data_IF_399912870041
#
_entry.id   IF_399912870041
#
_cell.length_a   1.000
_cell.length_b   1.000
_cell.length_c   1.000
_cell.angle_alpha   90.00
_cell.angle_beta   90.00
_cell.angle_gamma   90.00
#
_symmetry.space_group_name_H-M   'P 1'
#
loop_
_entity.id
_entity.type
_entity.pdbx_description
1 polymer ?
#
# COMPACT_ATOMS: atom_id res chain seq x y z
N UNK A 1 -23.21 22.35 -13.98
CA UNK A 1 -21.50 23.24 -13.05
C UNK A 1 -20.71 22.99 -14.55
N UNK A 2 -19.88 24.10 -14.18
CA UNK A 2 -19.16 23.63 -15.63
C UNK A 2 -17.64 23.70 -15.18
N UNK A 3 -17.26 22.51 -15.69
CA UNK A 3 -15.73 22.02 -15.14
C UNK A 3 -14.84 23.03 -15.22
N UNK A 4 -14.71 24.21 -15.29
CA UNK A 4 -14.18 25.15 -15.52
C UNK A 4 -13.92 25.91 -14.40
N UNK A 5 -14.97 25.93 -13.67
CA UNK A 5 -15.26 27.61 -12.95
C UNK A 5 -14.85 27.31 -11.47
N UNK A 6 -13.31 28.16 -11.40
CA UNK A 6 -12.78 28.10 -10.03
C UNK A 6 -14.04 28.89 -8.78
N UNK A 7 -13.66 28.18 -7.88
CA UNK A 7 -13.73 28.95 -6.65
C UNK A 7 -13.74 29.70 -6.57
N UNK A 8 -14.11 30.80 -5.36
CA UNK A 8 -13.67 32.32 -5.59
C UNK A 8 -12.40 32.17 -4.44
N UNK A 9 -11.59 33.35 -4.86
CA UNK A 9 -10.00 33.66 -4.28
C UNK A 9 -10.12 33.67 -2.98
N UNK A 10 -11.12 34.12 -2.04
CA UNK A 10 -11.47 34.29 -0.81
C UNK A 10 -11.33 32.90 0.39
N UNK A 11 -11.79 32.03 -0.68
CA UNK A 11 -12.13 30.30 0.07
C UNK A 11 -11.30 29.58 -0.29
N UNK A 12 -10.36 30.11 -1.11
CA UNK A 12 -8.92 29.19 -1.42
C UNK A 12 -8.07 29.13 -0.58
N UNK A 13 -8.24 27.97 0.62
CA UNK A 13 -7.25 27.64 1.37
C UNK A 13 -6.29 26.90 1.32
N UNK A 14 -5.25 27.16 0.24
CA UNK A 14 -3.92 26.46 -0.07
C UNK A 14 -3.18 25.98 0.33
N UNK A 15 -2.69 26.34 1.71
CA UNK A 15 -2.03 26.14 2.94
C UNK A 15 -2.32 25.42 3.15
N UNK A 16 -3.67 24.92 4.23
CA UNK A 16 -4.64 24.30 4.90
C UNK A 16 -4.38 22.69 3.76
N UNK A 17 -4.74 23.42 2.64
CA UNK A 17 -4.69 21.79 1.69
C UNK A 17 -3.21 21.06 1.34
N UNK A 18 -2.45 22.11 1.00
CA UNK A 18 -1.25 21.27 1.81
C UNK A 18 -0.88 20.84 2.78
N UNK A 19 -0.93 21.05 3.91
CA UNK A 19 -0.36 20.63 5.35
C UNK A 19 -1.25 19.12 5.16
N UNK A 20 -2.85 19.12 4.72
CA UNK A 20 -3.57 17.97 4.91
C UNK A 20 -2.74 16.66 4.09
N UNK A 21 -2.67 17.39 2.52
CA UNK A 21 -1.91 16.59 1.73
C UNK A 21 -0.69 15.56 2.43
N UNK A 22 0.03 16.52 3.11
CA UNK A 22 1.58 16.48 3.52
C UNK A 22 1.17 15.05 4.75
N UNK A 23 0.10 15.41 5.55
CA UNK A 23 0.00 14.55 6.66
C UNK A 23 -0.79 13.22 6.13
N UNK A 24 -1.56 13.26 4.87
CA UNK A 24 -2.07 12.08 3.87
C UNK A 24 -1.14 11.30 3.17
N UNK A 25 -0.33 11.89 2.71
CA UNK A 25 1.12 11.18 1.79
C UNK A 25 1.99 10.58 3.13
N UNK A 26 2.30 11.40 4.26
CA UNK A 26 3.35 10.44 5.11
C UNK A 26 2.30 9.33 5.70
N UNK A 27 1.40 9.57 5.94
CA UNK A 27 0.23 8.39 6.51
C UNK A 27 0.41 7.37 5.38
N UNK A 28 0.11 7.52 4.01
CA UNK A 28 0.36 6.97 2.76
C UNK A 28 1.98 6.12 2.67
N UNK A 29 2.56 6.75 2.52
CA UNK A 29 4.04 6.47 2.81
C UNK A 29 4.47 5.34 3.99
N UNK A 30 4.03 5.36 4.96
CA UNK A 30 3.56 4.58 6.06
C UNK A 30 3.07 3.05 5.95
N UNK A 31 2.25 3.25 4.94
CA UNK A 31 1.45 1.90 4.58
C UNK A 31 1.96 1.77 3.54
N UNK A 32 2.86 2.12 2.72
CA UNK A 32 3.48 2.11 1.68
C UNK A 32 4.66 1.03 2.25
N UNK A 33 5.35 1.35 2.44
CA UNK A 33 6.54 0.95 2.98
C UNK A 33 6.16 -0.23 4.13
N UNK A 34 4.84 -0.37 4.47
CA UNK A 34 4.21 -1.57 5.59
C UNK A 34 4.62 -1.14 7.13
N UNK A 35 3.03 -1.23 7.78
CA UNK A 35 4.19 -0.41 8.99
C UNK A 35 4.50 -1.98 10.14
N UNK A 36 4.71 -2.89 9.37
CA UNK A 36 5.11 -4.45 9.92
C UNK A 36 7.05 -3.97 9.41
N UNK A 37 7.86 -3.41 8.74
CA UNK A 37 8.79 -3.00 9.06
C UNK A 37 9.75 -2.67 10.08
N UNK A 38 8.59 -1.27 10.51
CA UNK A 38 8.70 -0.34 11.90
C UNK A 38 8.27 -1.00 13.04
N UNK A 39 7.03 -1.53 13.25
CA UNK A 39 6.46 -2.11 14.11
C UNK A 39 5.41 -3.09 14.14
N UNK A 40 5.50 -4.41 15.03
CA UNK A 40 6.26 -5.18 16.11
C UNK A 40 7.68 -4.88 16.02
N UNK A 41 8.70 -5.21 16.74
CA UNK A 41 9.75 -5.50 16.95
C UNK A 41 10.23 -6.78 16.27
N UNK A 42 10.27 -6.97 15.33
CA UNK A 42 10.30 -8.26 14.48
C UNK A 42 12.14 -7.60 14.01
N UNK A 43 13.04 -8.65 14.10
CA UNK A 43 14.11 -8.64 13.45
C UNK A 43 13.97 -8.95 12.45
N UNK A 44 15.25 -8.20 11.35
CA UNK A 44 14.79 -9.10 9.63
C UNK A 44 14.73 -9.92 9.10
N UNK A 45 15.38 -11.01 10.45
CA UNK A 45 15.23 -12.33 10.64
C UNK A 45 14.37 -12.84 11.20
N UNK A 46 13.20 -12.66 11.97
CA UNK A 46 11.87 -12.77 12.58
C UNK A 46 10.58 -12.62 11.37
N UNK A 47 10.82 -11.39 9.92
CA UNK A 47 10.51 -11.52 9.18
C UNK A 47 10.63 -12.24 8.06
N UNK A 48 11.81 -12.74 8.31
CA UNK A 48 12.43 -13.90 7.04
C UNK A 48 11.42 -14.80 7.74
N UNK A 49 11.93 -15.19 8.61
CA UNK A 49 11.24 -16.70 9.27
C UNK A 49 9.76 -16.69 9.34
N UNK A 50 9.13 -15.28 9.43
CA UNK A 50 7.60 -15.71 9.56
C UNK A 50 7.39 -16.01 8.14
N UNK A 51 7.93 -14.91 6.97
CA UNK A 51 7.36 -14.95 6.08
C UNK A 51 7.90 -16.73 5.09
N UNK A 52 9.10 -17.27 5.65
CA UNK A 52 10.01 -18.67 4.80
C UNK A 52 9.74 -19.32 5.91
N UNK A 53 9.08 -19.56 7.25
CA UNK A 53 10.09 -20.26 8.10
C UNK A 53 9.76 -22.12 7.80
N UNK A 54 8.75 -22.02 7.44
CA UNK A 54 9.00 -23.55 7.48
C UNK A 54 9.80 -24.26 6.07
N UNK A 55 9.36 -23.29 5.21
CA UNK A 55 9.96 -23.70 3.58
C UNK A 55 11.17 -23.63 3.35
N UNK A 56 12.64 -22.89 4.65
CA UNK A 56 13.90 -23.17 5.01
C UNK A 56 14.42 -24.90 5.48
N UNK A 57 12.75 -25.55 6.06
CA UNK A 57 13.53 -27.13 6.30
C UNK A 57 12.71 -28.23 5.15
N UNK A 58 11.97 -27.80 4.53
CA UNK A 58 11.18 -28.68 3.15
C UNK A 58 11.53 -28.87 1.83
N UNK A 59 12.38 -27.86 1.50
CA UNK A 59 13.09 -27.69 0.20
C UNK A 59 13.98 -27.46 -0.09
N UNK A 60 15.22 -28.41 -0.05
CA UNK A 60 16.64 -28.09 -1.01
C UNK A 60 16.37 -28.16 -2.65
N UNK A 61 15.21 -27.48 -3.02
CA UNK A 61 15.16 -27.08 -4.40
C UNK A 61 15.01 -25.90 -4.81
N UNK A 62 16.15 -24.99 -5.87
CA UNK A 62 16.47 -23.67 -5.87
C UNK A 62 15.20 -23.34 -6.31
N UNK A 63 14.30 -22.69 -5.85
CA UNK A 63 12.56 -22.15 -6.01
C UNK A 63 12.65 -21.27 -5.43
N UNK A 64 12.38 -21.57 -4.20
CA UNK A 64 12.07 -20.19 -2.97
C UNK A 64 12.67 -18.81 -3.18
N UNK A 65 12.04 -17.94 -3.98
CA UNK A 65 12.22 -16.53 -4.07
C UNK A 65 12.10 -15.90 -2.89
N UNK A 66 12.64 -15.79 -1.62
CA UNK A 66 12.65 -15.01 -0.66
C UNK A 66 12.80 -13.48 -0.70
N UNK A 67 12.67 -13.38 -2.23
CA UNK A 67 12.98 -11.77 -2.30
C UNK A 67 11.74 -11.27 -2.85
N UNK A 68 11.54 -9.79 -2.61
CA UNK A 68 10.64 -8.84 -2.90
C UNK A 68 8.91 -9.45 -3.23
N UNK A 69 8.56 -10.39 -3.61
CA UNK A 69 7.33 -10.90 -3.62
C UNK A 69 6.55 -11.40 -2.59
N UNK A 70 7.35 -12.27 -1.51
CA UNK A 70 6.45 -12.11 -0.60
C UNK A 70 7.18 -11.19 0.85
N UNK A 71 8.13 -10.26 0.04
CA UNK A 71 8.43 -9.17 1.84
C UNK A 71 7.97 -7.79 0.98
N UNK A 72 7.39 -7.75 -0.16
CA UNK A 72 6.54 -6.57 0.13
C UNK A 72 5.78 -5.57 0.49
N UNK A 73 5.18 -5.11 1.24
CA UNK A 73 4.72 -4.39 1.99
C UNK A 73 3.11 -4.32 1.99
N UNK A 74 2.97 -4.50 0.65
CA UNK A 74 1.28 -4.94 0.17
C UNK A 74 1.09 -6.19 0.45
N UNK A 75 1.63 -7.22 0.20
CA UNK A 75 1.65 -8.51 0.73
C UNK A 75 1.81 -9.22 2.16
N UNK A 76 2.70 -8.22 2.86
CA UNK A 76 2.48 -8.92 4.03
C UNK A 76 1.24 -8.49 4.94
N UNK A 77 0.66 -6.58 4.32
CA UNK A 77 -0.61 -6.54 4.48
C UNK A 77 -1.55 -6.91 4.75
N UNK A 78 -1.53 -7.86 3.23
CA UNK A 78 -2.55 -8.91 3.24
C UNK A 78 -3.25 -10.18 3.54
N UNK A 79 -1.66 -10.74 4.55
CA UNK A 79 -1.42 -11.40 4.97
C UNK A 79 -1.94 -11.48 6.41
N UNK A 80 -0.92 -10.40 7.28
CA UNK A 80 -0.82 -9.93 8.55
C UNK A 80 -2.11 -9.10 8.93
N UNK A 81 -2.90 -8.65 8.33
CA UNK A 81 -3.99 -7.59 8.40
C UNK A 81 -5.17 -8.08 8.16
N UNK A 82 -5.33 -8.21 6.71
CA UNK A 82 -6.22 -8.88 6.32
C UNK A 82 -6.58 -10.43 6.41
N UNK A 83 -5.37 -10.87 6.78
CA UNK A 83 -6.20 -12.69 6.93
C UNK A 83 -5.84 -13.51 5.71
N UNK A 84 -5.12 -12.82 4.59
CA UNK A 84 -5.11 -13.97 3.56
C UNK A 84 -3.51 -14.68 3.77
N UNK A 85 -4.28 -15.85 3.51
CA UNK A 85 -3.32 -17.30 3.94
C UNK A 85 -2.23 -16.91 2.35
N UNK A 86 -2.76 -16.50 1.79
CA UNK A 86 -2.13 -17.38 0.24
C UNK A 86 -2.13 -15.73 -0.93
N UNK A 87 -2.07 -14.31 -0.77
CA UNK A 87 -2.08 -13.33 -1.18
C UNK A 87 -1.74 -13.18 -3.11
N UNK A 88 -0.41 -14.20 -3.18
CA UNK A 88 0.02 -14.62 -4.53
C UNK A 88 -0.65 -15.76 -5.35
N UNK A 89 -1.66 -16.29 -4.69
CA UNK A 89 -2.27 -17.38 -5.19
C UNK A 89 -3.45 -16.61 -6.58
N UNK A 90 -3.79 -15.15 -6.23
CA UNK A 90 -4.20 -14.56 -7.41
C UNK A 90 -3.30 -14.16 -8.41
N UNK A 91 -3.21 -15.00 -9.78
CA UNK A 91 -2.53 -14.56 -10.43
C UNK A 91 -3.37 -14.35 -11.92
N UNK A 92 -2.70 -13.70 -12.88
CA UNK A 92 -3.26 -13.19 -14.32
C UNK A 92 -2.11 -13.63 -15.15
N UNK A 93 -2.33 -14.10 -16.24
CA UNK A 93 -1.16 -13.90 -17.18
C UNK A 93 -1.27 -13.14 -18.56
N UNK A 94 0.02 -12.42 -18.30
CA UNK A 94 -0.08 -11.42 -19.85
C UNK A 94 1.19 -11.68 -20.64
N UNK A 95 0.70 -11.56 -21.54
CA UNK A 95 2.27 -12.43 -22.60
C UNK A 95 2.64 -13.32 -22.56
N UNK A 96 1.87 -14.79 -21.84
CA UNK A 96 2.62 -15.91 -21.84
C UNK A 96 3.13 -15.68 -20.41
N UNK A 97 3.27 -14.61 -19.40
CA UNK A 97 3.74 -14.56 -18.60
C UNK A 97 3.03 -14.86 -16.90
N UNK A 98 3.18 -15.06 -15.97
CA UNK A 98 2.41 -15.00 -15.02
C UNK A 98 3.01 -14.29 -13.88
N UNK A 99 1.45 -13.12 -13.54
CA UNK A 99 1.65 -11.78 -12.65
C UNK A 99 0.51 -12.28 -11.36
N UNK A 100 1.23 -11.76 -10.02
CA UNK A 100 0.30 -11.64 -9.12
C UNK A 100 -0.81 -10.59 -9.27
N UNK A 101 -1.65 -10.36 -8.21
CA UNK A 101 -2.09 -9.23 -8.20
C UNK A 101 -2.00 -8.38 -7.02
N UNK A 102 -1.26 -9.00 -6.35
CA UNK A 102 -0.49 -7.92 -5.19
C UNK A 102 -0.08 -6.94 -5.13
N UNK A 103 0.08 -6.22 -6.41
CA UNK A 103 0.73 -4.96 -6.97
C UNK A 103 -0.70 -4.32 -6.79
N UNK A 104 -1.86 -4.37 -6.92
CA UNK A 104 -3.30 -3.91 -7.25
C UNK A 104 -3.83 -3.36 -5.70
N UNK A 105 -3.37 -3.83 -4.79
CA UNK A 105 -3.50 -3.76 -3.24
C UNK A 105 -2.93 -2.06 -3.23
N UNK A 106 -1.44 -1.90 -4.10
CA UNK A 106 -0.95 -0.94 -3.88
C UNK A 106 -1.23 0.04 -4.63
N UNK A 107 -2.28 0.17 -5.81
CA UNK A 107 -2.55 0.94 -6.49
C UNK A 107 -3.59 1.65 -5.88
N UNK A 108 -4.58 0.75 -5.04
CA UNK A 108 -6.02 1.17 -4.61
C UNK A 108 -6.02 1.43 -3.40
N UNK A 109 -4.79 1.40 -2.55
CA UNK A 109 -3.90 1.86 -1.40
C UNK A 109 -3.97 3.55 -2.03
N UNK A 110 -2.99 4.17 -3.19
CA UNK A 110 -2.98 5.54 -3.73
C UNK A 110 -4.55 5.96 -3.94
N UNK A 111 -5.33 5.74 -4.73
CA UNK A 111 -6.43 5.94 -4.88
C UNK A 111 -6.82 6.54 -3.87
N UNK A 112 -7.54 5.67 -2.83
CA UNK A 112 -8.36 5.66 -1.48
C UNK A 112 -7.88 7.21 -1.21
N UNK A 113 -6.57 7.46 -0.48
CA UNK A 113 -6.05 8.86 0.01
C UNK A 113 -5.93 9.44 -0.59
N UNK A 114 -5.59 9.73 -1.84
CA UNK A 114 -5.94 10.54 -3.11
C UNK A 114 -7.00 10.98 -3.35
N UNK A 115 -8.15 10.48 -3.37
CA UNK A 115 -9.50 10.85 -3.06
C UNK A 115 -10.02 11.22 -1.86
N UNK A 116 -9.56 10.55 -0.83
CA UNK A 116 -9.90 11.38 0.48
C UNK A 116 -9.46 12.62 0.38
N UNK A 117 -8.56 12.87 0.12
CA UNK A 117 -7.39 14.08 0.23
C UNK A 117 -8.01 15.23 -0.60
N UNK A 118 -8.83 14.91 -1.88
CA UNK A 118 -9.35 15.58 -2.90
C UNK A 118 -10.91 15.90 -1.75
N UNK A 119 -11.54 14.93 -1.18
CA UNK A 119 -12.78 15.34 -0.79
C UNK A 119 -12.47 16.25 0.93
N UNK A 120 -11.56 15.92 1.36
CA UNK A 120 -11.13 16.76 2.89
C UNK A 120 -11.32 17.89 2.05
N UNK A 121 -10.23 18.05 1.10
CA UNK A 121 -10.04 19.68 0.60
C UNK A 121 -10.72 20.27 0.17
N UNK A 122 -11.92 20.17 -0.31
CA UNK A 122 -12.82 20.79 -1.25
C UNK A 122 -14.09 21.08 0.02
N UNK A 123 -14.36 19.64 1.09
CA UNK A 123 -15.02 20.44 2.30
C UNK A 123 -14.98 21.54 3.22
N UNK A 124 -13.09 21.75 3.02
CA UNK A 124 -12.51 23.08 3.71
C UNK A 124 -13.04 24.33 3.05
N UNK A 125 -13.08 23.82 1.54
CA UNK A 125 -13.04 25.11 0.64
C UNK A 125 -14.47 25.39 0.45
N UNK A 126 -15.70 24.62 0.97
CA UNK A 126 -17.01 24.98 1.07
C UNK A 126 -17.83 25.45 2.36
N UNK A 127 -16.51 24.82 3.72
CA UNK A 127 -16.67 25.84 5.00
C UNK A 127 -16.12 26.99 4.84
#
# INVERSE_FOLDING_TARGET
MNIFEQTPPNRRRYGLAAFIGLIAGVVSAFVKWGAEVPLPPRSPVDMFNAACGPESLIRAAGQIDCSRNFLNPPYIFLRDWLGLTDPNSAVYTFAGHVFNWVGVTHIIFSIVFAVGYCVVARSISEN
#
